data_IF_965977956788
#
_entry.id   IF_965977956788
#
_cell.length_a   1.000
_cell.length_b   1.000
_cell.length_c   1.000
_cell.angle_alpha   90.00
_cell.angle_beta   90.00
_cell.angle_gamma   90.00
#
_symmetry.space_group_name_H-M   'P 1'
#
loop_
_entity.id
_entity.type
_entity.pdbx_description
1 polymer ?
#
# COMPACT_ATOMS: atom_id res chain seq x y z
N UNK A 1 14.05 26.68 -7.92
CA UNK A 1 14.02 25.49 -8.31
C UNK A 1 13.49 24.80 -6.98
N UNK A 2 13.11 24.10 -6.98
CA UNK A 2 12.21 23.10 -6.09
C UNK A 2 13.37 21.87 -5.97
N UNK A 3 13.47 21.66 -4.88
CA UNK A 3 14.20 20.48 -4.88
C UNK A 3 13.17 19.25 -5.36
N UNK A 4 13.64 18.45 -6.15
CA UNK A 4 12.96 17.20 -6.96
C UNK A 4 12.95 16.10 -5.23
N UNK A 5 11.82 16.62 -4.74
CA UNK A 5 11.97 15.26 -3.32
C UNK A 5 11.06 14.20 -4.01
N UNK A 6 11.58 12.64 -3.78
CA UNK A 6 10.84 11.39 -4.58
C UNK A 6 10.84 10.79 -3.01
N UNK A 7 9.38 10.21 -2.95
CA UNK A 7 9.35 9.40 -1.52
C UNK A 7 9.66 7.98 -1.81
N UNK A 8 10.15 7.45 -1.79
CA UNK A 8 10.58 5.97 -1.21
C UNK A 8 9.51 5.09 -0.46
N UNK A 9 8.88 4.38 -0.79
CA UNK A 9 8.04 3.73 0.11
C UNK A 9 8.22 1.96 -0.05
N UNK A 10 8.60 0.92 1.30
CA UNK A 10 9.31 -0.38 0.83
C UNK A 10 8.29 -1.20 1.50
N UNK A 11 7.43 -2.37 1.16
CA UNK A 11 6.81 -2.77 2.07
C UNK A 11 7.56 -4.01 2.56
N UNK A 12 8.16 -4.10 3.87
CA UNK A 12 8.34 -5.35 4.64
C UNK A 12 7.56 -6.49 4.89
N UNK A 13 6.36 -6.11 5.31
CA UNK A 13 5.63 -6.90 5.38
C UNK A 13 3.91 -6.92 5.00
N UNK A 14 3.59 -7.64 4.51
CA UNK A 14 2.09 -7.68 4.17
C UNK A 14 1.33 -9.27 4.45
N UNK A 15 -0.25 -8.23 4.60
CA UNK A 15 -0.88 -9.78 5.51
C UNK A 15 -2.43 -9.28 5.07
N UNK A 16 -2.74 -10.02 4.10
CA UNK A 16 -4.51 -10.01 3.97
C UNK A 16 -4.71 -11.07 3.81
N UNK A 17 -5.34 -11.98 4.48
CA UNK A 17 -6.09 -13.17 4.74
C UNK A 17 -7.27 -13.74 3.79
N UNK A 18 -8.16 -12.14 3.65
CA UNK A 18 -9.73 -12.43 3.23
C UNK A 18 -9.89 -11.67 2.28
N UNK A 19 -10.71 -11.75 1.20
CA UNK A 19 -10.74 -11.47 0.15
C UNK A 19 -11.41 -9.61 0.53
N UNK A 20 -10.98 -8.89 -0.35
CA UNK A 20 -11.18 -7.18 -0.14
C UNK A 20 -10.52 -6.35 0.61
N UNK A 21 -9.66 -7.06 1.54
CA UNK A 21 -8.65 -6.75 1.97
C UNK A 21 -7.35 -6.23 1.62
N UNK A 22 -6.73 -4.66 1.24
CA UNK A 22 -5.64 -4.22 0.53
C UNK A 22 -5.02 -3.41 1.65
N UNK A 23 -3.66 -2.96 0.80
CA UNK A 23 -2.80 -1.70 0.62
C UNK A 23 -2.69 -1.36 -0.61
N UNK A 24 -3.11 0.22 -1.01
CA UNK A 24 -2.56 0.85 -2.43
C UNK A 24 -2.17 2.09 -1.83
N UNK A 25 -1.43 2.45 -2.87
CA UNK A 25 -0.52 3.54 -2.92
C UNK A 25 -0.42 3.88 -4.44
N UNK A 26 -0.25 5.13 -4.21
CA UNK A 26 -0.49 6.53 -5.41
C UNK A 26 0.51 7.31 -4.90
N UNK A 27 0.72 7.55 -6.16
CA UNK A 27 1.70 8.45 -6.89
C UNK A 27 0.63 10.49 -6.91
N UNK A 28 1.11 10.63 -5.27
CA UNK A 28 0.36 12.20 -5.11
C UNK A 28 -0.44 12.22 -3.93
N UNK A 29 -1.20 12.77 -3.76
CA UNK A 29 -1.96 13.37 -2.84
C UNK A 29 -3.64 13.02 -3.00
N UNK A 30 -4.36 12.32 -3.82
CA UNK A 30 -5.37 11.80 -3.97
C UNK A 30 -5.74 10.89 -4.73
N UNK A 31 -7.36 10.33 -4.55
CA UNK A 31 -7.75 9.05 -5.03
C UNK A 31 -7.41 9.06 -6.32
N UNK A 32 -7.51 10.00 -7.04
CA UNK A 32 -7.49 9.78 -8.76
C UNK A 32 -6.07 9.92 -9.13
N UNK A 33 -4.76 9.78 -8.47
CA UNK A 33 -3.25 9.95 -8.41
C UNK A 33 -3.35 8.52 -9.11
N UNK A 34 -1.71 8.17 -9.80
CA UNK A 34 -1.41 6.61 -10.33
C UNK A 34 -1.54 6.19 -9.49
N UNK A 35 -1.97 4.84 -9.91
CA UNK A 35 -2.05 3.33 -8.65
C UNK A 35 -0.35 3.01 -8.74
N UNK A 36 0.37 3.11 -7.84
CA UNK A 36 1.41 2.44 -7.87
C UNK A 36 2.01 1.00 -7.03
N UNK A 37 1.25 0.87 -6.16
CA UNK A 37 1.42 -0.69 -5.74
C UNK A 37 -0.41 -0.99 -5.64
N UNK A 38 -0.80 -2.05 -5.29
CA UNK A 38 -2.07 -2.65 -5.22
C UNK A 38 -1.95 -3.92 -4.67
N UNK A 39 -1.95 -4.48 -3.11
CA UNK A 39 -1.06 -5.53 -2.33
C UNK A 39 -2.80 -5.70 -1.39
N UNK A 40 -2.96 -6.87 -2.20
CA UNK A 40 -4.39 -8.08 -1.87
C UNK A 40 -4.05 -9.52 -1.65
N UNK A 41 -5.05 -10.24 -1.04
CA UNK A 41 -5.23 -11.82 -1.55
C UNK A 41 -5.07 -12.27 -2.92
N UNK A 42 -5.82 -11.84 -3.49
CA UNK A 42 -6.04 -11.96 -4.77
C UNK A 42 -5.04 -11.30 -6.04
N UNK A 43 -4.13 -10.28 -5.75
CA UNK A 43 -2.81 -9.64 -6.29
C UNK A 43 -1.65 -10.55 -6.52
N UNK A 44 -1.28 -10.91 -7.14
CA UNK A 44 0.41 -11.15 -7.47
C UNK A 44 1.71 -10.39 -6.60
N UNK A 45 1.70 -11.06 -5.62
CA UNK A 45 2.96 -10.81 -4.64
C UNK A 45 4.23 -9.98 -5.40
N UNK A 46 4.21 -9.83 -6.72
CA UNK A 46 5.42 -9.75 -7.17
C UNK A 46 5.45 -8.38 -7.29
N UNK A 47 4.00 -7.79 -6.40
CA UNK A 47 4.04 -6.04 -6.90
C UNK A 47 4.71 -5.54 -5.09
N UNK A 48 5.02 -6.14 -4.37
CA UNK A 48 4.95 -5.88 -2.72
C UNK A 48 6.06 -5.63 -2.84
N UNK A 49 6.99 -4.70 -4.02
CA UNK A 49 7.81 -4.24 -3.97
C UNK A 49 7.63 -2.81 -4.01
N UNK A 50 9.39 -2.27 -3.65
CA UNK A 50 9.35 -0.76 -3.54
C UNK A 50 9.02 -0.01 -4.73
N UNK A 51 8.42 0.64 -3.89
CA UNK A 51 7.54 2.20 -4.62
C UNK A 51 8.58 3.72 -4.81
N UNK A 52 8.64 3.96 -5.43
CA UNK A 52 8.83 5.35 -5.97
C UNK A 52 8.15 6.21 -6.16
N UNK A 53 7.71 7.44 -5.66
CA UNK A 53 6.90 8.55 -6.44
C UNK A 53 7.04 9.44 -6.88
N UNK A 54 6.53 10.27 -8.48
CA UNK A 54 6.97 11.07 -9.35
C UNK A 54 7.52 12.66 -8.27
N UNK A 55 6.72 12.91 -7.32
CA UNK A 55 6.61 13.77 -6.17
C UNK A 55 6.88 13.55 -4.90
N UNK A 56 6.71 15.05 -3.95
CA UNK A 56 6.75 15.11 -2.14
C UNK A 56 5.79 14.37 -1.86
N UNK A 57 4.59 13.59 -2.56
CA UNK A 57 3.17 13.08 -2.51
C UNK A 57 3.21 11.93 -2.32
N UNK A 58 2.73 11.02 -1.59
CA UNK A 58 2.12 9.66 -1.95
C UNK A 58 0.98 9.09 -0.94
N UNK A 59 0.36 8.68 -1.39
CA UNK A 59 -1.12 8.69 -0.89
C UNK A 59 -1.69 6.98 -0.70
N UNK A 60 -1.36 6.87 1.02
CA UNK A 60 -1.38 4.80 1.32
C UNK A 60 -3.11 5.28 1.79
N UNK A 61 -3.71 3.82 0.85
CA UNK A 61 -4.74 3.74 1.20
C UNK A 61 -5.05 2.20 1.71
N UNK A 62 -5.82 2.19 2.56
CA UNK A 62 -5.60 1.02 3.81
C UNK A 62 -7.16 0.35 3.98
N UNK A 63 -7.30 -0.91 3.74
CA UNK A 63 -8.81 -1.73 4.16
C UNK A 63 -8.67 -2.77 4.77
N UNK A 64 -8.60 -3.18 5.57
CA UNK A 64 -8.78 -4.34 6.62
C UNK A 64 -10.41 -4.40 7.46
N UNK A 65 -11.60 -5.58 6.63
CA UNK A 65 -12.57 -6.19 7.43
C UNK A 65 -12.58 -7.10 8.18
N UNK A 66 -13.22 -6.61 9.44
CA UNK A 66 -13.08 -7.76 10.65
C UNK A 66 -14.30 -8.64 10.75
N UNK A 67 -14.58 -9.15 9.40
CA UNK A 67 -15.84 -10.42 8.86
C UNK A 67 -15.69 -11.48 10.53
N UNK A 68 -16.07 -11.08 11.45
CA UNK A 68 -16.31 -12.52 12.61
C UNK A 68 -16.84 -13.66 12.20
N UNK A 69 -17.49 -13.41 10.77
CA UNK A 69 -18.61 -14.97 10.41
C UNK A 69 -17.36 -15.48 9.92
N UNK A 70 -17.68 -17.21 10.70
CA UNK A 70 -17.00 -18.12 10.24
C UNK A 70 -15.78 -18.79 11.33
N UNK A 71 -15.35 -18.17 12.36
CA UNK A 71 -14.33 -18.09 13.22
C UNK A 71 -12.52 -17.84 12.27
N UNK A 72 -12.62 -17.08 11.30
CA UNK A 72 -11.59 -16.43 10.42
C UNK A 72 -11.20 -15.59 11.24
N UNK A 73 -9.85 -15.18 11.69
CA UNK A 73 -9.18 -13.84 12.11
C UNK A 73 -8.95 -12.95 10.80
N UNK A 74 -9.88 -12.75 10.79
CA UNK A 74 -9.68 -11.60 8.97
C UNK A 74 -8.89 -10.75 9.71
N UNK A 75 -8.13 -10.43 9.98
CA UNK A 75 -6.83 -9.36 10.48
C UNK A 75 -6.00 -8.75 9.90
N UNK A 76 -5.78 -7.80 9.04
CA UNK A 76 -5.44 -7.70 7.70
C UNK A 76 -4.04 -6.22 8.41
N UNK A 77 -3.21 -6.12 7.65
CA UNK A 77 -2.16 -5.32 8.54
C UNK A 77 -0.74 -5.31 7.14
N UNK A 78 0.02 -4.36 7.45
CA UNK A 78 1.35 -4.16 6.69
C UNK A 78 2.04 -3.53 7.52
N UNK A 79 3.76 -3.83 7.23
CA UNK A 79 4.60 -3.41 7.70
C UNK A 79 5.74 -2.41 6.26
N UNK A 80 5.55 -1.10 6.42
CA UNK A 80 6.38 -0.07 5.12
C UNK A 80 7.49 0.88 6.07
N UNK A 81 8.74 0.31 5.50
CA UNK A 81 9.15 1.77 5.55
C UNK A 81 9.66 2.83 4.72
N UNK A 82 9.28 4.33 4.85
CA UNK A 82 9.35 5.29 3.90
C UNK A 82 10.84 6.33 3.96
N UNK A 83 11.04 6.50 2.97
CA UNK A 83 12.54 7.13 3.00
C UNK A 83 12.11 8.51 2.11
N UNK A 84 12.57 9.89 2.31
CA UNK A 84 12.70 10.89 0.72
C UNK A 84 14.06 11.25 0.53
N UNK A 85 13.83 11.53 -0.56
CA UNK A 85 15.18 11.22 -1.04
C UNK A 85 15.13 13.33 -1.89
#
# INVERSE_FOLDING_TARGET
AQPEYAIKLHFDQTKFPCSGQYVRARDGDSLSAELLADIALDKNPSESGTIISTGESLLLEFFSDEIVVARANCAGGFLAHVSIF
#
